data_IF_421291441173
#
_entry.id   IF_421291441173
#
_cell.length_a   1.000
_cell.length_b   1.000
_cell.length_c   1.000
_cell.angle_alpha   90.00
_cell.angle_beta   90.00
_cell.angle_gamma   90.00
#
_symmetry.space_group_name_H-M   'P 1'
#
loop_
_entity.id
_entity.type
_entity.pdbx_description
1 polymer ?
#
# COMPACT_ATOMS: atom_id res chain seq x y z
N UNK A 1 -3.33 -17.85 22.01
CA UNK A 1 -2.54 -16.61 21.55
C UNK A 1 -3.38 -16.33 20.58
N UNK A 2 -4.56 -15.24 20.59
CA UNK A 2 -5.06 -14.96 19.06
C UNK A 2 -4.35 -14.07 18.62
N UNK A 3 -3.59 -13.81 18.53
CA UNK A 3 -2.62 -12.69 17.04
C UNK A 3 -3.72 -11.96 16.16
N UNK A 4 -4.77 -11.69 16.38
CA UNK A 4 -5.13 -10.60 15.71
C UNK A 4 -4.70 -9.56 14.97
N UNK A 5 -4.38 -10.10 13.76
CA UNK A 5 -3.57 -9.59 12.97
C UNK A 5 -4.16 -8.15 12.80
N UNK A 6 -4.29 -6.95 13.31
CA UNK A 6 -4.80 -5.77 13.10
C UNK A 6 -5.34 -5.80 11.60
N UNK A 7 -6.65 -5.67 10.85
CA UNK A 7 -6.48 -5.65 9.56
C UNK A 7 -5.66 -4.10 8.99
N UNK A 8 -4.82 -4.54 8.44
CA UNK A 8 -4.09 -3.59 7.94
C UNK A 8 -4.85 -3.23 6.61
N UNK A 9 -5.78 -1.93 6.38
CA UNK A 9 -6.19 -1.78 5.30
C UNK A 9 -5.12 -1.54 4.01
N UNK A 10 -5.91 -2.01 3.12
CA UNK A 10 -5.23 -2.10 1.60
C UNK A 10 -4.06 -0.66 1.45
N UNK A 11 -4.49 0.32 1.77
CA UNK A 11 -3.96 1.34 1.35
C UNK A 11 -2.60 1.38 2.70
N UNK A 12 -2.98 1.28 3.80
CA UNK A 12 -1.79 1.28 4.87
C UNK A 12 -1.07 -0.12 4.27
N UNK A 13 -1.20 -0.97 4.22
CA UNK A 13 -0.28 -1.80 3.31
C UNK A 13 0.49 -1.52 2.14
N UNK A 14 0.03 -0.53 1.18
CA UNK A 14 0.39 0.20 0.34
C UNK A 14 1.99 0.68 0.32
N UNK A 15 1.19 1.61 1.51
CA UNK A 15 2.28 2.66 2.70
C UNK A 15 3.30 1.57 3.09
N UNK A 16 3.32 0.65 4.03
CA UNK A 16 3.95 0.29 4.61
C UNK A 16 5.12 -0.86 3.53
N UNK A 17 4.59 -1.43 2.13
CA UNK A 17 5.27 -2.29 1.27
C UNK A 17 5.93 -1.24 0.83
N UNK A 18 6.07 0.15 0.51
CA UNK A 18 6.79 0.93 -0.12
C UNK A 18 7.64 1.23 0.80
N UNK A 19 7.40 1.60 2.06
CA UNK A 19 8.52 1.88 3.00
C UNK A 19 9.36 1.12 3.69
N UNK A 20 9.31 -0.64 2.95
CA UNK A 20 9.68 -1.59 3.88
C UNK A 20 10.50 -2.72 3.04
N UNK A 21 9.79 -2.47 1.80
CA UNK A 21 10.55 -3.15 0.20
C UNK A 21 10.65 -2.23 -0.66
N UNK A 22 10.27 -1.04 -0.79
CA UNK A 22 10.19 -0.14 -1.64
C UNK A 22 9.56 -0.44 -3.21
N UNK A 23 9.06 -1.50 -2.64
CA UNK A 23 7.95 -2.45 -4.07
C UNK A 23 6.29 -2.22 -3.32
N UNK A 24 5.99 -2.52 -4.21
CA UNK A 24 4.64 -2.60 -4.32
C UNK A 24 3.63 -4.06 -4.74
N UNK A 25 2.81 -4.58 -3.61
CA UNK A 25 2.61 -6.21 -4.35
C UNK A 25 0.51 -6.05 -4.31
N UNK A 26 0.01 -5.05 -5.56
CA UNK A 26 -0.93 -5.27 -4.93
C UNK A 26 -2.21 -6.94 -5.26
N UNK A 27 -1.60 -7.91 -5.77
CA UNK A 27 -1.54 -8.96 -5.87
C UNK A 27 -2.15 -10.17 -4.65
N UNK A 28 -1.91 -9.59 -3.46
CA UNK A 28 -2.43 -9.88 -2.65
C UNK A 28 -3.87 -9.96 -2.23
N UNK A 29 -4.35 -8.89 -3.01
CA UNK A 29 -5.62 -7.90 -2.94
C UNK A 29 -6.36 -8.53 -4.21
N UNK A 30 -7.86 -8.33 -3.47
CA UNK A 30 -8.63 -8.95 -4.95
C UNK A 30 -9.95 -7.76 -4.80
N UNK A 31 -10.16 -7.47 -5.82
CA UNK A 31 -12.04 -6.65 -5.83
C UNK A 31 -11.23 -5.38 -5.26
N UNK A 32 -12.39 -5.10 -4.92
CA UNK A 32 -12.11 -3.58 -3.97
C UNK A 32 -11.28 -3.52 -2.71
N UNK A 33 -10.15 -4.13 -2.52
CA UNK A 33 -9.40 -4.20 -1.69
C UNK A 33 -8.29 -3.70 -2.68
N UNK A 34 -7.85 -4.23 -3.55
CA UNK A 34 -7.20 -4.16 -4.76
C UNK A 34 -7.48 -3.07 -5.29
N UNK A 35 -8.26 -2.45 -5.76
CA UNK A 35 -8.48 -0.71 -6.25
C UNK A 35 -7.99 -0.03 -4.71
N UNK A 36 -8.24 0.12 -3.66
CA UNK A 36 -7.86 0.68 -2.67
C UNK A 36 -5.99 1.07 -2.26
N UNK A 37 -5.22 -0.90 -2.63
CA UNK A 37 -4.01 -0.63 -2.35
C UNK A 37 -3.42 0.44 -3.50
N UNK A 38 -4.63 -0.35 -4.98
CA UNK A 38 -3.45 0.29 -6.11
C UNK A 38 -3.83 2.04 -5.90
N UNK A 39 -4.73 2.67 -5.40
CA UNK A 39 -5.22 4.34 -5.51
C UNK A 39 -3.90 4.53 -4.47
N UNK A 40 -3.80 4.01 -3.04
CA UNK A 40 -2.82 4.70 -2.43
C UNK A 40 -1.64 4.24 -3.52
N UNK A 41 -0.84 2.86 -3.93
CA UNK A 41 0.43 3.36 -4.79
C UNK A 41 0.52 4.57 -5.99
N UNK A 42 -0.68 4.75 -6.46
CA UNK A 42 -0.60 5.84 -7.47
C UNK A 42 -0.61 6.75 -6.37
N UNK A 43 -0.98 7.55 -5.65
CA UNK A 43 -0.61 8.79 -4.62
C UNK A 43 0.71 8.50 -4.09
N UNK A 44 1.27 7.86 -3.28
CA UNK A 44 2.86 7.93 -2.98
C UNK A 44 3.45 7.92 -4.30
N UNK A 45 3.43 7.01 -5.56
CA UNK A 45 4.18 7.72 -6.42
C UNK A 45 4.39 8.85 -6.58
N UNK A 46 3.12 9.50 -7.07
CA UNK A 46 2.88 11.07 -7.48
C UNK A 46 3.87 11.99 -6.58
N UNK A 47 3.38 11.48 -5.17
CA UNK A 47 4.10 12.17 -4.09
C UNK A 47 5.57 12.03 -3.92
N UNK A 48 6.13 10.85 -4.62
CA UNK A 48 7.73 11.02 -5.04
C UNK A 48 7.93 11.69 -6.05
N UNK A 49 7.51 11.75 -7.57
CA UNK A 49 7.47 12.22 -8.41
C UNK A 49 7.48 13.93 -8.43
N UNK A 50 7.01 14.40 -7.37
CA UNK A 50 6.82 15.94 -7.22
C UNK A 50 7.71 16.22 -6.03
N UNK A 51 8.38 15.28 -5.18
CA UNK A 51 9.38 15.73 -4.34
C UNK A 51 10.68 16.69 -4.96
N UNK A 52 10.91 17.70 -5.25
CA UNK A 52 12.31 18.03 -5.60
C UNK A 52 13.60 17.92 -5.04
N UNK A 53 14.52 17.68 -5.93
CA UNK A 53 15.87 17.10 -5.32
C UNK A 53 16.39 17.84 -4.33
#
# INVERSE_FOLDING_TARGET
>A
MNTSTAQVTPAVAAQYDWMTQGEFWPERFQGEQRKQYEQEQQRIQREWDNKPQ
#
